data_IF_783812278893
#
_entry.id   IF_783812278893
#
_cell.length_a   1.000
_cell.length_b   1.000
_cell.length_c   1.000
_cell.angle_alpha   90.00
_cell.angle_beta   90.00
_cell.angle_gamma   90.00
#
_symmetry.space_group_name_H-M   'P 1'
#
loop_
_entity.id
_entity.type
_entity.pdbx_description
1 polymer ?
#
# COMPACT_ATOMS: atom_id res chain seq x y z
N UNK A 1 -11.27 -8.54 12.22
CA UNK A 1 -12.32 -9.21 11.73
C UNK A 1 -13.25 -8.46 10.91
N UNK A 2 -13.76 -9.37 9.80
CA UNK A 2 -14.55 -8.94 8.97
C UNK A 2 -15.00 -7.93 8.03
N UNK A 3 -14.27 -7.99 6.75
CA UNK A 3 -14.69 -7.13 5.84
C UNK A 3 -16.13 -6.99 5.21
N UNK A 4 -16.55 -5.74 5.64
CA UNK A 4 -18.18 -5.13 5.01
C UNK A 4 -18.55 -4.50 4.01
N UNK A 5 -18.55 -4.72 3.03
CA UNK A 5 -18.77 -3.96 1.91
C UNK A 5 -20.29 -2.45 2.32
N UNK A 6 -19.70 -1.18 2.71
CA UNK A 6 -20.86 -0.34 2.99
C UNK A 6 -20.79 0.47 1.81
N UNK A 7 -21.82 1.08 1.77
CA UNK A 7 -22.74 2.33 1.12
C UNK A 7 -21.84 3.79 1.64
N UNK A 8 -20.90 4.29 1.07
CA UNK A 8 -20.13 5.55 0.79
C UNK A 8 -20.88 6.65 0.33
N UNK A 9 -20.99 8.31 0.89
CA UNK A 9 -21.94 9.09 0.15
C UNK A 9 -20.98 9.75 -1.08
N UNK A 10 -19.13 9.40 -0.89
CA UNK A 10 -18.04 10.32 -1.97
C UNK A 10 -18.39 9.23 -2.87
N UNK A 11 -17.98 7.79 -2.58
CA UNK A 11 -17.12 7.26 -3.05
C UNK A 11 -18.21 5.45 -4.06
N UNK A 12 -19.65 5.87 -3.42
CA UNK A 12 -20.35 4.56 -3.49
C UNK A 12 -20.43 3.34 -2.87
N UNK A 13 -19.37 2.82 -2.82
CA UNK A 13 -18.95 1.79 -1.91
C UNK A 13 -17.74 1.67 -1.37
N UNK A 14 -17.61 1.36 -0.06
CA UNK A 14 -16.36 1.38 0.38
C UNK A 14 -15.99 0.27 1.59
N UNK A 15 -15.09 -0.53 1.60
CA UNK A 15 -14.48 -1.44 2.14
C UNK A 15 -13.92 -1.10 3.84
N UNK A 16 -14.53 -1.13 5.38
CA UNK A 16 -14.35 -1.15 6.42
C UNK A 16 -13.47 -2.60 6.98
N UNK A 17 -12.74 -2.08 7.00
CA UNK A 17 -11.39 -3.33 8.02
C UNK A 17 -11.27 -2.44 9.54
N UNK A 18 -11.32 -3.55 10.02
CA UNK A 18 -12.08 -3.06 11.68
C UNK A 18 -10.72 -3.85 12.26
N UNK A 19 -9.74 -3.62 13.49
CA UNK A 19 -8.27 -4.46 14.09
C UNK A 19 -8.78 -3.79 14.95
N UNK A 20 -9.05 -4.85 16.38
CA UNK A 20 -9.32 -3.93 17.55
C UNK A 20 -7.76 -4.31 17.96
N UNK A 21 -7.16 -3.31 19.52
CA UNK A 21 -6.09 -4.06 20.15
C UNK A 21 -4.82 -4.12 19.44
N UNK A 22 -4.79 -3.03 18.02
CA UNK A 22 -3.25 -3.06 17.27
C UNK A 22 -3.43 -1.74 16.88
N UNK A 23 -2.63 -0.85 17.03
CA UNK A 23 -1.94 0.21 16.01
C UNK A 23 -1.26 0.24 14.98
N UNK A 24 -1.52 0.19 13.87
CA UNK A 24 -0.59 0.35 12.62
C UNK A 24 0.39 1.34 12.58
N UNK A 25 1.89 1.15 12.74
CA UNK A 25 2.93 2.48 12.37
C UNK A 25 2.13 3.15 11.36
N UNK A 26 2.96 4.42 11.52
CA UNK A 26 3.02 5.23 10.36
C UNK A 26 3.57 4.66 8.63
N UNK A 27 4.79 3.45 9.03
CA UNK A 27 5.04 2.95 8.11
C UNK A 27 3.74 1.66 7.13
N UNK A 28 3.70 0.70 8.09
CA UNK A 28 2.11 -0.05 7.91
C UNK A 28 1.31 0.84 6.92
N UNK A 29 0.83 2.14 7.73
CA UNK A 29 -0.04 2.93 7.01
C UNK A 29 0.57 3.44 5.65
N UNK A 30 2.35 3.88 5.70
CA UNK A 30 1.76 4.33 4.19
C UNK A 30 2.00 3.19 3.12
N UNK A 31 2.50 1.90 3.49
CA UNK A 31 2.27 0.71 2.64
C UNK A 31 0.95 0.49 2.22
N UNK A 32 -0.13 0.89 2.70
CA UNK A 32 -1.32 1.11 2.48
C UNK A 32 -1.66 1.89 1.68
N UNK A 33 -1.10 3.50 1.38
CA UNK A 33 -1.11 3.94 -0.05
C UNK A 33 -0.77 3.04 -1.24
N UNK A 34 -0.18 2.46 -1.46
CA UNK A 34 0.57 2.15 -2.55
C UNK A 34 -0.68 1.02 -2.75
N UNK A 35 -1.82 0.41 -2.45
CA UNK A 35 -3.13 -0.17 -2.52
C UNK A 35 -4.66 1.11 -2.97
N UNK A 36 -4.44 1.51 -1.66
CA UNK A 36 -5.61 2.99 -1.76
C UNK A 36 -5.05 3.91 -1.16
N UNK A 37 -4.28 5.09 -2.06
CA UNK A 37 -4.22 6.37 -2.05
C UNK A 37 -5.02 7.25 -1.43
N UNK A 38 -6.22 6.78 -1.73
CA UNK A 38 -7.63 7.44 -1.10
C UNK A 38 -8.39 6.94 0.59
N UNK A 39 -7.53 6.36 0.87
CA UNK A 39 -7.91 5.47 2.53
C UNK A 39 -7.35 6.20 3.49
N UNK A 40 -8.75 6.38 4.31
CA UNK A 40 -8.14 7.19 5.29
C UNK A 40 -8.34 6.09 6.69
N UNK A 41 -6.95 6.14 7.71
CA UNK A 41 -7.25 5.18 8.82
C UNK A 41 -7.84 6.23 10.01
N UNK A 42 -8.26 5.82 11.06
CA UNK A 42 -8.82 6.21 12.05
C UNK A 42 -8.29 5.27 12.94
N UNK A 43 -7.89 6.48 14.06
CA UNK A 43 -7.49 5.77 15.33
C UNK A 43 -8.55 5.99 16.44
N UNK A 44 -8.65 4.43 16.75
CA UNK A 44 -9.63 4.72 18.20
C UNK A 44 -9.29 4.59 19.25
N UNK A 45 -9.05 5.02 20.38
CA UNK A 45 -9.03 4.34 21.65
C UNK A 45 -10.29 5.04 22.38
N UNK A 46 -10.53 4.53 24.04
CA UNK A 46 -11.73 4.59 24.46
C UNK A 46 -12.41 4.81 24.19
N UNK A 47 -12.97 4.35 22.83
CA UNK A 47 -14.60 4.21 21.95
C UNK A 47 -14.49 5.59 21.46
N UNK A 48 -13.53 6.25 21.62
CA UNK A 48 -13.31 7.94 20.78
C UNK A 48 -12.51 7.80 19.93
N UNK A 49 -12.75 8.45 18.53
CA UNK A 49 -11.62 8.89 17.59
C UNK A 49 -10.53 10.07 17.87
N UNK A 50 -9.57 9.32 18.21
CA UNK A 50 -8.79 9.98 18.59
C UNK A 50 -7.37 11.04 17.68
N UNK A 51 -7.78 10.22 16.63
CA UNK A 51 -6.79 10.50 15.26
C UNK A 51 -7.56 10.32 14.02
N UNK A 52 -6.91 10.92 13.19
CA UNK A 52 -7.46 10.70 11.86
C UNK A 52 -5.65 10.65 10.74
N UNK A 53 -5.43 9.80 10.37
CA UNK A 53 -4.00 9.75 9.62
C UNK A 53 -4.14 9.51 8.43
N UNK A 54 -4.30 10.39 7.20
CA UNK A 54 -4.09 10.25 5.56
C UNK A 54 -3.02 9.17 4.95
N UNK A 55 -3.02 8.11 4.49
CA UNK A 55 -1.50 7.12 4.53
C UNK A 55 -0.84 8.16 3.06
N UNK A 56 -0.02 8.45 3.31
CA UNK A 56 1.08 9.30 2.44
C UNK A 56 1.79 8.18 1.59
N UNK A 57 2.43 8.25 0.57
CA UNK A 57 3.15 7.46 -0.24
C UNK A 57 4.43 7.65 0.15
N UNK A 58 5.17 6.04 0.23
CA UNK A 58 6.26 6.03 1.08
C UNK A 58 7.62 6.19 -0.12
N UNK A 59 8.32 6.22 0.50
CA UNK A 59 9.36 6.77 -1.04
C UNK A 59 9.86 5.08 -1.59
N UNK A 60 9.82 4.16 -0.46
CA UNK A 60 9.92 3.07 -0.12
C UNK A 60 9.20 1.97 0.00
N UNK A 61 9.17 0.26 -0.75
CA UNK A 61 8.17 -0.46 -0.45
C UNK A 61 9.41 -1.59 -0.54
N UNK A 62 8.85 -2.47 0.41
CA UNK A 62 9.55 -3.66 0.78
C UNK A 62 8.79 -4.64 0.99
N UNK A 63 9.17 -6.10 0.69
CA UNK A 63 8.48 -7.73 1.30
C UNK A 63 7.29 -7.39 0.39
N UNK A 64 5.80 -6.58 -0.10
CA UNK A 64 4.97 -7.42 -0.33
C UNK A 64 5.02 -7.07 -1.84
N UNK A 65 5.65 -6.51 -2.67
CA UNK A 65 5.20 -6.42 -4.28
C UNK A 65 6.16 -7.58 -4.23
N UNK A 66 6.06 -7.56 -6.16
CA UNK A 66 6.27 -9.08 -6.97
C UNK A 66 6.86 -8.36 -8.05
N UNK A 67 8.34 -8.63 -8.30
CA UNK A 67 8.93 -7.90 -9.66
C UNK A 67 7.83 -8.52 -11.25
N UNK A 68 7.54 -7.68 -11.71
CA UNK A 68 7.10 -8.08 -13.28
C UNK A 68 7.96 -8.51 -14.18
N UNK A 69 9.39 -8.37 -13.84
CA UNK A 69 10.25 -8.55 -14.42
C UNK A 69 10.61 -10.05 -14.40
N UNK A 70 10.39 -11.49 -15.10
CA UNK A 70 10.39 -12.63 -14.45
C UNK A 70 11.80 -13.21 -14.84
N UNK A 71 12.75 -12.28 -15.49
CA UNK A 71 14.53 -12.97 -15.32
C UNK A 71 15.05 -11.88 -14.07
N UNK A 72 14.07 -11.68 -13.42
CA UNK A 72 14.77 -10.32 -11.53
C UNK A 72 15.52 -11.30 -11.34
N UNK A 73 16.70 -11.08 -10.32
CA UNK A 73 17.33 -12.44 -9.20
C UNK A 73 15.98 -12.16 -8.18
N UNK A 74 15.16 -11.23 -7.39
CA UNK A 74 14.03 -11.11 -6.43
C UNK A 74 13.21 -12.04 -6.70
N UNK A 75 13.09 -12.87 -7.97
CA UNK A 75 12.09 -13.96 -7.71
C UNK A 75 12.75 -15.17 -7.41
N UNK A 76 13.69 -15.59 -7.40
CA UNK A 76 14.07 -16.95 -7.73
C UNK A 76 14.83 -16.84 -6.32
N UNK A 77 15.41 -15.66 -5.93
CA UNK A 77 16.66 -15.67 -4.56
C UNK A 77 16.02 -15.45 -3.43
N UNK A 78 15.83 -16.11 -2.07
CA UNK A 78 15.24 -15.75 -1.22
C UNK A 78 15.32 -14.17 -0.53
N UNK A 79 14.61 -13.32 -0.83
CA UNK A 79 15.36 -12.05 -0.79
C UNK A 79 13.89 -11.07 -0.51
N UNK A 80 14.05 -10.20 0.14
CA UNK A 80 12.76 -9.17 0.18
C UNK A 80 12.61 -8.20 -1.33
N UNK A 81 11.78 -8.31 -1.16
CA UNK A 81 11.33 -7.38 -2.89
C UNK A 81 11.63 -5.95 -1.91
N UNK A 82 11.81 -4.90 -3.18
CA UNK A 82 12.42 -3.43 -2.74
C UNK A 82 12.46 -2.73 -3.93
N UNK A 83 10.93 -1.91 -3.89
CA UNK A 83 11.09 -0.52 -4.89
C UNK A 83 11.37 0.86 -4.43
N UNK A 84 11.61 1.58 -5.13
CA UNK A 84 11.86 3.34 -5.04
C UNK A 84 10.50 3.55 -5.62
N UNK A 85 9.89 4.53 -4.82
CA UNK A 85 8.55 5.15 -5.21
C UNK A 85 8.95 6.22 -5.65
N UNK A 86 8.24 6.67 -6.94
CA UNK A 86 8.61 7.77 -7.68
C UNK A 86 7.33 8.51 -8.26
N UNK A 87 7.03 9.43 -7.33
CA UNK A 87 5.49 10.52 -7.96
C UNK A 87 6.16 11.29 -9.43
N UNK A 88 5.64 11.13 -10.46
CA UNK A 88 5.62 12.12 -11.47
C UNK A 88 3.86 12.38 -11.74
N UNK A 89 3.64 14.10 -11.32
CA UNK A 89 2.40 13.48 -11.65
C UNK A 89 1.70 13.32 -10.98
N UNK A 90 0.02 12.98 -11.50
CA UNK A 90 -0.63 11.86 -10.88
C UNK A 90 -0.02 10.06 -11.09
N UNK A 91 1.52 10.10 -11.98
CA UNK A 91 1.42 8.66 -11.88
C UNK A 91 2.57 8.30 -10.90
N UNK A 92 2.25 6.88 -10.08
CA UNK A 92 3.18 6.37 -9.37
C UNK A 92 3.88 5.39 -10.25
N UNK A 93 5.41 5.31 -10.39
CA UNK A 93 6.20 4.66 -10.97
C UNK A 93 7.12 4.14 -9.80
N UNK A 94 7.24 2.70 -9.92
CA UNK A 94 7.91 1.54 -9.33
C UNK A 94 9.21 1.32 -9.66
N UNK A 95 10.13 1.56 -9.53
CA UNK A 95 11.94 1.33 -9.44
C UNK A 95 12.34 -0.04 -8.67
N UNK A 96 12.53 -1.49 -9.44
CA UNK A 96 12.95 -2.17 -8.54
C UNK A 96 14.26 -1.52 -8.09
N UNK A 97 14.69 -2.00 -7.01
CA UNK A 97 16.04 -2.55 -6.70
C UNK A 97 17.53 -3.85 -7.21
N UNK A 98 16.49 -4.34 -7.61
CA UNK A 98 17.30 -5.69 -8.19
C UNK A 98 17.56 -5.20 -9.88
N UNK A 99 16.77 -5.57 -10.29
CA UNK A 99 16.72 -5.15 -11.98
C UNK A 99 17.22 -3.86 -12.50
N UNK A 100 16.53 -2.61 -11.64
CA UNK A 100 16.47 -1.55 -11.54
C UNK A 100 15.51 -0.93 -12.81
N UNK A 101 14.48 -1.70 -13.35
CA UNK A 101 13.62 -1.59 -14.62
C UNK A 101 12.63 -0.58 -13.63
N UNK A 102 11.82 0.14 -13.73
CA UNK A 102 10.69 1.13 -13.79
C UNK A 102 9.57 0.77 -14.38
N UNK A 103 8.10 0.44 -13.31
CA UNK A 103 7.39 -0.38 -14.16
C UNK A 103 6.38 0.91 -13.67
N UNK A 104 4.94 0.97 -14.27
CA UNK A 104 3.84 1.71 -13.67
C UNK A 104 3.06 0.55 -12.47
N UNK A 105 2.69 1.55 -11.84
CA UNK A 105 2.13 1.17 -10.22
C UNK A 105 0.80 0.06 -10.95
N UNK A 106 -0.01 0.13 -11.32
CA UNK A 106 -0.85 -1.05 -12.07
C UNK A 106 -0.26 -2.18 -12.66
N UNK A 107 0.71 -2.27 -13.11
CA UNK A 107 1.32 -3.14 -13.81
C UNK A 107 2.25 -4.40 -12.49
N UNK A 108 2.91 -3.42 -11.61
CA UNK A 108 3.33 -4.40 -10.36
C UNK A 108 2.25 -4.52 -9.88
N UNK A 109 0.94 -4.59 -9.38
CA UNK A 109 0.10 -4.72 -8.65
C UNK A 109 -0.74 -5.66 -8.91
N UNK A 110 -1.04 -5.91 -10.45
CA UNK A 110 -2.04 -6.77 -11.44
C UNK A 110 -0.96 -8.29 -11.04
N UNK A 111 0.49 -8.46 -11.39
CA UNK A 111 1.30 -9.26 -10.46
C UNK A 111 1.09 -10.34 -9.81
N UNK A 112 -0.54 -10.25 -8.75
CA UNK A 112 -0.85 -10.93 -7.44
C UNK A 112 -1.70 -11.85 -7.77
#
# INVERSE_FOLDING_TARGET
TSSATLPSGELGRKDLIKIENTFLTDDQINQLAVYAPHATVNRIDNYDVVGKISPTLPDKIERVLTCPNSNCISRSEPVNSSFAVKKRNDNVQLKCKYCEKEFARHVVLANW
#
